data_IF_061093001840
#
_entry.id   IF_061093001840
#
_cell.length_a   1.000
_cell.length_b   1.000
_cell.length_c   1.000
_cell.angle_alpha   90.00
_cell.angle_beta   90.00
_cell.angle_gamma   90.00
#
_symmetry.space_group_name_H-M   'P 1'
#
loop_
_entity.id
_entity.type
_entity.pdbx_description
1 polymer ?
#
# COMPACT_ATOMS: atom_id res chain seq x y z
N UNK A 1 -3.03 -10.07 26.89
CA UNK A 1 -4.13 -9.62 26.04
C UNK A 1 -4.31 -10.50 24.58
N UNK A 2 -6.06 -10.83 24.24
CA UNK A 2 -5.42 -11.60 23.18
C UNK A 2 -5.61 -11.05 22.42
N UNK A 3 -4.66 -10.74 21.20
CA UNK A 3 -4.33 -10.13 19.58
C UNK A 3 -6.07 -10.18 19.38
N UNK A 4 -6.98 -8.78 18.62
CA UNK A 4 -7.99 -9.21 18.10
C UNK A 4 -7.78 -9.69 16.38
N UNK A 5 -8.86 -10.52 16.09
CA UNK A 5 -9.04 -11.40 14.51
C UNK A 5 -8.22 -10.15 13.51
N UNK A 6 -8.42 -8.91 14.13
CA UNK A 6 -8.07 -7.59 12.77
C UNK A 6 -6.96 -7.55 12.39
N UNK A 7 -6.54 -7.63 13.91
CA UNK A 7 -4.80 -7.36 14.03
C UNK A 7 -3.83 -8.26 13.45
N UNK A 8 -4.73 -9.59 14.16
CA UNK A 8 -4.15 -10.81 13.39
C UNK A 8 -3.82 -10.55 11.96
N UNK A 9 -5.03 -10.67 11.71
CA UNK A 9 -4.99 -10.69 9.76
C UNK A 9 -3.93 -9.41 9.24
N UNK A 10 -3.98 -8.78 9.44
CA UNK A 10 -3.15 -7.06 9.41
C UNK A 10 -1.63 -7.93 9.53
N UNK A 11 -1.00 -8.65 10.41
CA UNK A 11 0.15 -8.81 10.35
C UNK A 11 0.38 -10.08 9.51
N UNK A 12 -0.28 -10.71 9.67
CA UNK A 12 -0.43 -12.10 8.27
C UNK A 12 -0.33 -11.50 6.66
N UNK A 13 -1.57 -10.70 6.49
CA UNK A 13 -1.14 -9.97 5.07
C UNK A 13 0.29 -9.05 5.08
N UNK A 14 0.75 -8.25 5.96
CA UNK A 14 2.24 -7.72 5.83
C UNK A 14 2.98 -8.81 5.51
N UNK A 15 3.33 -9.87 6.25
CA UNK A 15 3.95 -11.13 5.95
C UNK A 15 3.94 -11.32 4.81
N UNK A 16 2.56 -11.62 4.14
CA UNK A 16 2.30 -11.84 2.77
C UNK A 16 3.06 -11.38 1.95
N UNK A 17 2.99 -9.90 1.96
CA UNK A 17 3.29 -8.84 1.25
C UNK A 17 4.91 -8.57 0.97
N UNK A 18 5.65 -9.23 2.33
CA UNK A 18 7.18 -9.07 2.27
C UNK A 18 7.62 -10.20 1.25
N UNK A 19 6.57 -11.59 1.75
CA UNK A 19 7.15 -12.58 0.80
C UNK A 19 6.94 -12.40 -0.42
N UNK A 20 6.10 -12.01 -0.90
CA UNK A 20 5.72 -11.41 -2.78
C UNK A 20 6.73 -10.88 -3.28
N UNK A 21 6.95 -9.67 -2.53
CA UNK A 21 8.17 -8.12 -2.39
C UNK A 21 9.47 -9.06 -3.44
N UNK A 22 9.94 -10.17 -2.01
CA UNK A 22 11.17 -10.90 -1.95
C UNK A 22 10.94 -11.68 -3.16
N UNK A 23 10.22 -12.56 -3.58
CA UNK A 23 9.89 -13.62 -4.90
C UNK A 23 10.00 -12.73 -5.83
N UNK A 24 9.74 -11.53 -5.96
CA UNK A 24 9.64 -10.75 -7.56
C UNK A 24 10.70 -10.03 -7.54
N UNK A 25 11.63 -10.09 -6.64
CA UNK A 25 13.38 -9.55 -6.96
C UNK A 25 13.74 -10.86 -7.42
N UNK A 26 13.72 -11.73 -6.26
CA UNK A 26 14.14 -13.37 -6.84
C UNK A 26 14.27 -14.02 -8.25
N UNK A 27 12.37 -13.18 -8.61
CA UNK A 27 12.53 -13.82 -9.96
C UNK A 27 13.22 -12.87 -11.36
N UNK A 28 13.20 -12.09 -10.44
CA UNK A 28 14.21 -11.10 -11.72
C UNK A 28 15.57 -11.01 -11.47
N UNK A 29 16.09 -11.43 -10.20
CA UNK A 29 17.74 -11.81 -10.50
C UNK A 29 17.60 -12.85 -11.22
N UNK A 30 17.18 -13.93 -11.33
CA UNK A 30 17.47 -15.29 -12.51
C UNK A 30 17.39 -14.94 -13.44
N UNK A 31 16.29 -13.99 -13.46
CA UNK A 31 15.61 -13.64 -15.10
C UNK A 31 16.93 -13.27 -15.79
N UNK A 32 17.51 -12.36 -14.87
CA UNK A 32 19.20 -11.46 -15.22
C UNK A 32 19.89 -12.39 -15.83
N UNK A 33 19.96 -13.31 -14.54
CA UNK A 33 21.32 -14.35 -14.51
C UNK A 33 21.25 -15.27 -16.20
N UNK A 34 20.23 -15.89 -15.93
CA UNK A 34 19.83 -16.76 -17.06
C UNK A 34 20.00 -16.58 -18.33
N UNK A 35 19.57 -15.13 -18.59
CA UNK A 35 19.35 -14.45 -19.39
C UNK A 35 20.50 -14.49 -20.53
N UNK A 36 19.89 -15.63 -21.78
CA UNK A 36 20.58 -15.44 -23.07
C UNK A 36 19.85 -14.39 -24.20
N UNK A 37 20.65 -13.81 -24.71
CA UNK A 37 20.55 -13.04 -26.00
C UNK A 37 21.06 -13.35 -26.88
N UNK A 38 20.45 -13.21 -28.10
CA UNK A 38 21.29 -13.46 -29.87
C UNK A 38 20.38 -14.23 -30.36
N UNK A 39 19.46 -15.24 -29.48
CA UNK A 39 18.30 -16.47 -30.86
C UNK A 39 17.28 -15.70 -31.57
N UNK A 40 16.55 -14.79 -31.03
CA UNK A 40 15.35 -13.87 -31.88
C UNK A 40 15.78 -12.45 -31.24
N UNK A 41 15.21 -11.25 -32.28
CA UNK A 41 14.73 -9.79 -31.55
C UNK A 41 13.39 -9.82 -30.88
N UNK A 42 12.69 -11.20 -31.47
CA UNK A 42 11.53 -11.16 -30.40
C UNK A 42 11.36 -11.91 -28.95
N UNK A 43 12.20 -12.80 -28.91
CA UNK A 43 12.55 -13.15 -27.64
C UNK A 43 14.03 -11.87 -26.46
N UNK A 44 14.46 -11.70 -27.60
CA UNK A 44 15.35 -10.30 -26.86
C UNK A 44 14.53 -9.10 -26.30
N UNK A 45 13.30 -8.70 -27.14
CA UNK A 45 12.69 -7.59 -26.47
C UNK A 45 11.49 -7.65 -25.26
N UNK A 46 11.00 -9.15 -25.44
CA UNK A 46 10.41 -9.94 -24.41
C UNK A 46 10.87 -9.80 -23.19
N UNK A 47 12.24 -10.47 -23.47
CA UNK A 47 13.26 -10.28 -21.94
C UNK A 47 13.11 -8.88 -21.36
N UNK A 48 13.82 -7.91 -21.94
CA UNK A 48 13.95 -7.04 -21.95
C UNK A 48 12.54 -6.11 -21.05
N UNK A 49 11.77 -6.59 -21.94
CA UNK A 49 10.10 -5.98 -21.35
C UNK A 49 9.63 -6.69 -19.83
N UNK A 50 9.78 -7.85 -19.65
CA UNK A 50 10.00 -8.19 -18.34
C UNK A 50 10.34 -7.82 -17.66
N UNK A 51 11.55 -7.38 -18.11
CA UNK A 51 12.55 -7.01 -16.59
C UNK A 51 12.06 -5.62 -16.39
N UNK A 52 11.61 -5.35 -17.02
CA UNK A 52 11.13 -3.62 -16.45
C UNK A 52 10.27 -3.71 -16.13
N UNK A 53 9.10 -4.44 -16.10
CA UNK A 53 7.69 -4.89 -16.05
C UNK A 53 7.85 -5.66 -14.66
N UNK A 54 8.68 -6.66 -14.18
CA UNK A 54 9.23 -6.97 -12.74
C UNK A 54 9.62 -5.94 -11.73
N UNK A 55 10.97 -5.32 -12.56
CA UNK A 55 11.39 -4.21 -11.81
C UNK A 55 10.30 -3.21 -11.06
N UNK A 56 9.20 -2.28 -12.05
CA UNK A 56 8.68 -1.53 -11.93
C UNK A 56 7.41 -2.23 -10.91
N UNK A 57 7.31 -3.44 -10.83
CA UNK A 57 6.25 -4.27 -10.12
C UNK A 57 6.91 -3.96 -8.96
N UNK A 58 8.43 -4.65 -8.70
CA UNK A 58 8.97 -4.49 -7.31
C UNK A 58 8.94 -3.43 -6.49
N UNK A 59 9.46 -2.27 -7.07
CA UNK A 59 9.49 -1.08 -6.60
C UNK A 59 8.60 -0.58 -6.42
N UNK A 60 7.32 -0.78 -6.83
CA UNK A 60 6.07 -0.24 -6.71
C UNK A 60 5.38 -0.92 -5.16
N UNK A 61 5.55 -2.25 -5.20
CA UNK A 61 5.59 -2.65 -4.04
C UNK A 61 6.19 -2.70 -2.73
N UNK A 62 7.41 -2.55 -2.91
CA UNK A 62 8.07 -1.82 -2.13
C UNK A 62 7.78 -0.25 -1.24
N UNK A 63 7.41 0.62 -2.31
CA UNK A 63 7.05 1.98 -1.80
C UNK A 63 5.50 1.39 -1.26
N UNK A 64 4.84 0.82 -1.42
CA UNK A 64 3.64 0.60 -1.11
C UNK A 64 3.81 0.68 0.98
N UNK A 65 4.94 -0.78 0.58
CA UNK A 65 5.37 -1.25 2.23
C UNK A 65 5.88 -0.25 2.78
N UNK A 66 6.58 0.81 2.36
CA UNK A 66 7.29 2.01 2.72
C UNK A 66 6.23 2.54 3.57
N UNK A 67 4.57 2.57 3.15
CA UNK A 67 4.14 3.54 3.22
C UNK A 67 2.94 2.97 4.05
N UNK A 68 2.65 2.19 4.42
CA UNK A 68 2.21 1.59 5.04
C UNK A 68 2.03 1.82 6.54
N UNK A 69 2.74 2.14 7.42
CA UNK A 69 3.10 2.69 8.71
C UNK A 69 2.29 4.05 9.07
N UNK A 70 2.49 4.54 7.86
CA UNK A 70 1.99 6.14 7.85
C UNK A 70 0.20 6.28 7.60
N UNK A 71 0.33 5.51 7.00
CA UNK A 71 -1.65 5.35 6.81
C UNK A 71 -2.08 4.47 8.09
N UNK A 72 -1.24 3.67 8.84
CA UNK A 72 -1.76 3.66 9.84
C UNK A 72 -1.93 4.44 10.96
N UNK A 73 -1.06 5.03 11.26
CA UNK A 73 -1.18 6.07 12.03
C UNK A 73 -1.83 7.18 11.78
N UNK A 74 -2.19 7.69 10.54
CA UNK A 74 -3.10 8.40 9.98
C UNK A 74 -4.54 7.89 10.69
N UNK A 75 -5.03 6.63 10.38
CA UNK A 75 -6.23 6.15 10.69
C UNK A 75 -6.13 5.76 12.85
N UNK A 76 -5.58 5.80 13.04
CA UNK A 76 -5.34 6.04 14.31
C UNK A 76 -5.50 7.42 15.15
N UNK A 77 -4.91 8.52 14.28
CA UNK A 77 -5.28 9.97 14.71
C UNK A 77 -7.07 9.98 14.37
N UNK A 78 -7.23 9.35 13.18
CA UNK A 78 -8.87 9.85 12.82
C UNK A 78 -9.57 9.21 14.35
N UNK A 79 -9.24 7.98 14.35
CA UNK A 79 -10.37 6.96 15.78
C UNK A 79 -10.24 8.14 16.58
N UNK A 80 -8.91 8.71 17.49
CA UNK A 80 -8.71 9.52 18.27
C UNK A 80 -9.51 10.71 18.32
N UNK A 81 -9.49 11.43 16.85
CA UNK A 81 -10.20 12.53 17.40
C UNK A 81 -11.85 12.01 17.30
N UNK A 82 -12.14 11.25 16.42
CA UNK A 82 -13.64 10.75 16.83
C UNK A 82 -14.17 10.16 17.96
N UNK A 83 -12.90 9.76 19.16
CA UNK A 83 -13.12 9.72 20.00
C UNK A 83 -13.17 10.60 20.77
N UNK A 84 -12.96 11.91 20.84
CA UNK A 84 -12.72 12.81 21.45
C UNK A 84 -13.66 13.75 21.38
N UNK A 85 -14.13 13.45 19.83
CA UNK A 85 -15.53 14.15 19.65
C UNK A 85 -16.82 13.36 20.02
N UNK A 86 -16.72 11.98 20.25
CA UNK A 86 -17.68 11.63 21.11
C UNK A 86 -18.20 11.87 22.64
N UNK A 87 -16.81 11.58 23.32
CA UNK A 87 -16.61 12.16 24.31
C UNK A 87 -17.07 13.72 24.90
N UNK A 88 -17.12 14.47 24.11
CA UNK A 88 -17.34 15.98 24.04
C UNK A 88 -18.61 15.87 23.92
N UNK A 89 -19.38 15.21 23.09
CA UNK A 89 -21.06 15.14 22.63
C UNK A 89 -21.60 14.89 23.81
N UNK A 90 -21.20 13.25 24.44
CA UNK A 90 -21.15 13.30 25.65
C UNK A 90 -21.26 13.94 26.72
N UNK A 91 -20.40 15.40 26.82
CA UNK A 91 -20.21 15.79 27.56
C UNK A 91 -21.11 17.14 27.56
N UNK A 92 -21.46 17.14 26.42
CA UNK A 92 -22.84 18.22 25.88
C UNK A 92 -23.80 18.15 26.29
N UNK A 93 -24.51 16.80 26.43
CA UNK A 93 -25.59 16.15 26.37
C UNK A 93 -25.73 16.11 28.28
N UNK A 94 -24.49 16.19 28.85
CA UNK A 94 -24.80 16.09 30.33
C UNK A 94 -24.83 17.22 30.79
N UNK A 95 -24.72 18.20 29.92
CA UNK A 95 -24.68 19.75 30.63
C UNK A 95 -23.55 20.50 30.38
N UNK A 96 -22.84 20.34 30.14
CA UNK A 96 -21.33 20.87 30.24
C UNK A 96 -21.24 21.80 28.61
N UNK A 97 -20.65 22.93 29.29
CA UNK A 97 -20.74 23.88 28.01
C UNK A 97 -19.54 24.16 27.40
N UNK A 98 -18.23 23.93 28.73
CA UNK A 98 -16.93 24.04 28.72
C UNK A 98 -16.70 23.42 28.69
N UNK A 99 -14.74 23.25 27.80
CA UNK A 99 -14.25 22.50 27.87
C UNK A 99 -12.19 22.79 28.26
N UNK A 100 -12.14 22.66 29.43
CA UNK A 100 -10.75 22.79 30.00
C UNK A 100 -9.54 22.55 29.02
N UNK A 101 -9.15 23.14 28.39
CA UNK A 101 -7.67 22.94 27.51
C UNK A 101 -6.56 22.37 28.91
N UNK A 102 -5.94 20.99 28.60
CA UNK A 102 -4.92 20.42 28.68
C UNK A 102 -3.87 21.17 28.47
N UNK A 103 -3.14 21.64 29.82
CA UNK A 103 -1.67 22.74 29.59
C UNK A 103 -1.97 24.48 29.62
N UNK A 104 -2.77 24.56 29.67
CA UNK A 104 -3.30 25.84 29.21
C UNK A 104 -4.36 26.40 30.36
N UNK A 105 -5.01 25.83 30.87
CA UNK A 105 -6.26 25.82 31.94
C UNK A 105 -7.34 26.79 32.00
N UNK A 106 -7.47 27.56 29.86
CA UNK A 106 -8.02 27.94 29.65
C UNK A 106 -9.44 26.99 29.58
N UNK A 107 -10.48 27.83 29.51
CA UNK A 107 -11.68 27.36 29.30
C UNK A 107 -12.68 27.68 28.13
N UNK A 108 -12.42 27.01 27.26
CA UNK A 108 -13.10 27.04 26.02
C UNK A 108 -14.19 26.64 25.74
N UNK A 109 -14.94 27.32 24.73
CA UNK A 109 -16.45 26.63 24.37
C UNK A 109 -16.35 25.39 23.68
N UNK A 110 -17.33 24.60 24.19
CA UNK A 110 -17.14 23.46 24.07
C UNK A 110 -17.86 23.55 22.21
N UNK A 111 -18.31 24.74 21.90
CA UNK A 111 -18.64 24.38 20.55
C UNK A 111 -17.33 24.78 19.60
N UNK A 112 -16.50 25.79 20.08
CA UNK A 112 -15.19 26.24 19.08
C UNK A 112 -14.56 24.46 19.18
N UNK A 113 -14.30 23.86 20.49
CA UNK A 113 -13.56 22.74 19.89
C UNK A 113 -14.03 21.98 19.37
N UNK A 114 -15.32 21.32 19.54
CA UNK A 114 -15.84 20.89 18.19
C UNK A 114 -15.68 21.22 16.66
N UNK A 115 -15.63 22.21 16.81
CA UNK A 115 -15.42 23.01 15.62
C UNK A 115 -14.02 22.67 14.73
N UNK A 116 -13.06 22.89 15.88
CA UNK A 116 -11.49 22.46 15.50
C UNK A 116 -10.96 21.00 15.41
N UNK A 117 -11.99 20.12 16.19
CA UNK A 117 -11.97 18.85 15.76
C UNK A 117 -12.42 18.38 14.52
N UNK A 118 -13.80 19.15 14.46
CA UNK A 118 -14.19 18.71 12.66
C UNK A 118 -13.28 19.30 11.96
N UNK A 119 -12.44 20.45 12.09
CA UNK A 119 -11.66 20.49 10.80
C UNK A 119 -10.44 19.87 10.99
N UNK A 120 -9.32 19.24 12.20
CA UNK A 120 -9.01 18.44 12.17
C UNK A 120 -9.05 17.04 11.31
N UNK A 121 -11.14 16.42 11.72
CA UNK A 121 -10.88 15.34 11.00
C UNK A 121 -10.87 15.15 9.97
N UNK A 122 -11.90 16.10 9.18
CA UNK A 122 -11.37 16.72 7.81
C UNK A 122 -10.62 17.09 7.10
N UNK A 123 -9.34 17.43 7.53
CA UNK A 123 -8.24 17.53 6.86
C UNK A 123 -7.92 15.66 7.00
N UNK A 124 -7.72 15.18 8.00
CA UNK A 124 -7.32 13.93 8.42
C UNK A 124 -7.89 12.72 7.16
N UNK A 125 -8.97 12.86 7.19
CA UNK A 125 -9.94 12.20 6.04
C UNK A 125 -9.10 12.43 4.91
N UNK A 126 -9.22 13.83 4.34
CA UNK A 126 -8.89 14.20 2.99
C UNK A 126 -6.86 13.40 2.78
N UNK A 127 -6.19 13.34 3.78
CA UNK A 127 -4.94 13.08 3.66
C UNK A 127 -5.53 11.03 3.58
N UNK A 128 -5.85 10.67 4.25
CA UNK A 128 -6.53 8.98 4.42
C UNK A 128 -6.85 8.75 2.87
N UNK A 129 -7.68 9.48 2.32
CA UNK A 129 -8.50 9.06 1.07
C UNK A 129 -7.52 9.29 0.09
N UNK A 130 -6.34 10.51 0.16
CA UNK A 130 -5.25 10.73 -0.68
C UNK A 130 -4.49 9.36 -0.84
N UNK A 131 -4.19 9.13 0.05
CA UNK A 131 -2.75 7.96 0.66
C UNK A 131 -3.60 6.51 -0.20
N UNK A 132 -4.65 6.51 0.31
CA UNK A 132 -5.81 5.03 -0.40
C UNK A 132 -6.13 5.37 -1.56
N UNK A 133 -6.15 6.07 -2.34
CA UNK A 133 -6.38 6.17 -3.63
C UNK A 133 -5.05 6.06 -4.32
N UNK A 134 -4.09 6.42 -3.66
CA UNK A 134 -2.36 6.00 -3.69
C UNK A 134 -1.71 4.24 -3.66
N UNK A 135 -2.81 3.88 -3.15
CA UNK A 135 -1.73 2.73 -2.35
C UNK A 135 -2.74 1.36 -3.33
N UNK A 136 -4.01 2.10 -3.92
CA UNK A 136 -4.86 1.31 -4.76
C UNK A 136 -3.75 1.22 -6.13
N UNK A 137 -3.89 2.40 -6.41
CA UNK A 137 -2.96 2.38 -7.70
C UNK A 137 -1.54 1.73 -7.98
N UNK A 138 -1.01 1.46 -6.97
CA UNK A 138 0.17 0.76 -5.88
C UNK A 138 -0.09 -1.06 -6.64
N UNK A 139 -1.04 -0.79 -6.15
CA UNK A 139 -1.24 -2.44 -5.79
C UNK A 139 -1.92 -3.05 -7.43
N UNK A 140 -2.54 -2.14 -8.13
CA UNK A 140 -2.75 -2.36 -9.53
C UNK A 140 -1.88 -2.28 -10.42
N UNK A 141 -0.34 -1.75 -10.47
CA UNK A 141 0.76 -1.23 -11.04
C UNK A 141 1.67 -3.23 -10.70
N UNK A 142 1.68 -2.98 -9.53
CA UNK A 142 2.49 -4.30 -8.91
C UNK A 142 1.64 -5.52 -9.71
N UNK A 143 0.34 -5.49 -9.23
CA UNK A 143 -0.32 -7.04 -9.79
C UNK A 143 -0.23 -7.16 -11.05
N UNK A 144 -0.62 -6.31 -12.05
CA UNK A 144 -0.22 -6.26 -13.80
C UNK A 144 1.13 -6.37 -14.03
N UNK A 145 1.84 -5.64 -13.63
CA UNK A 145 3.42 -5.63 -13.48
C UNK A 145 4.60 -7.16 -13.67
N UNK A 146 3.73 -7.58 -12.43
CA UNK A 146 4.26 -9.06 -12.05
C UNK A 146 3.69 -9.83 -12.89
N UNK A 147 2.78 -10.18 -13.30
CA UNK A 147 1.92 -11.08 -14.10
C UNK A 147 2.08 -10.88 -15.82
N UNK A 148 2.38 -9.59 -16.26
CA UNK A 148 2.93 -9.65 -17.57
C UNK A 148 4.30 -9.89 -17.54
N UNK A 149 4.77 -9.35 -16.46
CA UNK A 149 6.46 -9.27 -16.44
C UNK A 149 6.86 -10.77 -16.49
N UNK A 150 6.41 -11.38 -15.82
CA UNK A 150 6.15 -13.07 -15.66
C UNK A 150 5.87 -13.88 -16.68
N UNK A 151 5.08 -13.32 -17.89
CA UNK A 151 4.51 -13.39 -19.19
C UNK A 151 5.08 -13.38 -20.02
N UNK A 152 5.85 -12.36 -19.92
CA UNK A 152 6.70 -11.85 -21.02
C UNK A 152 7.64 -12.73 -20.88
N UNK A 153 8.73 -13.13 -19.96
CA UNK A 153 9.51 -13.93 -19.30
C UNK A 153 9.35 -15.22 -20.28
N UNK A 154 8.16 -16.00 -19.84
CA UNK A 154 8.26 -16.83 -20.55
C UNK A 154 7.97 -16.99 -21.59
N UNK A 155 7.45 -16.49 -22.23
CA UNK A 155 7.26 -16.14 -23.13
C UNK A 155 8.77 -15.92 -24.54
N UNK A 156 10.00 -15.37 -24.03
CA UNK A 156 10.96 -14.97 -24.42
C UNK A 156 11.66 -16.67 -23.97
N UNK A 157 11.94 -17.28 -23.16
CA UNK A 157 12.49 -18.21 -22.68
C UNK A 157 11.95 -19.48 -23.46
N UNK A 158 10.12 -19.47 -23.73
CA UNK A 158 9.90 -20.84 -24.74
C UNK A 158 10.14 -20.32 -26.44
N UNK A 159 9.75 -19.22 -26.57
CA UNK A 159 10.67 -18.98 -28.22
C UNK A 159 10.64 -19.46 -28.81
N UNK A 160 12.39 -19.96 -28.95
CA UNK A 160 13.21 -20.51 -29.50
C UNK A 160 13.00 -22.20 -29.28
N UNK A 161 12.82 -22.45 -28.16
CA UNK A 161 12.34 -24.34 -27.98
C UNK A 161 10.85 -24.30 -28.70
N UNK A 162 10.15 -23.47 -28.82
CA UNK A 162 8.26 -23.80 -29.16
C UNK A 162 8.87 -23.71 -30.68
N UNK A 163 9.49 -23.02 -31.64
CA UNK A 163 9.76 -22.60 -33.21
C UNK A 163 10.35 -24.34 -33.33
N UNK A 164 11.72 -24.71 -32.37
CA UNK A 164 11.96 -25.61 -32.93
C UNK A 164 11.33 -26.91 -32.83
N UNK A 165 10.44 -27.10 -31.86
CA UNK A 165 9.54 -28.26 -32.07
C UNK A 165 8.42 -28.21 -33.50
N UNK A 166 8.42 -26.71 -33.77
CA UNK A 166 7.32 -26.63 -34.95
C UNK A 166 7.37 -27.11 -36.15
N UNK A 167 9.31 -26.85 -35.88
CA UNK A 167 10.18 -27.16 -37.26
C UNK A 167 10.19 -25.80 -38.23
N UNK A 168 10.19 -24.73 -37.51
CA UNK A 168 10.48 -23.48 -38.31
C UNK A 168 11.77 -22.84 -37.93
#
# INVERSE_FOLDING_TARGET
MAESNTEAGQRIQEKFQFYILGLTFTLLGLAIQTASFGTSPVADVMELLGWILLLTSALTLASRLEWTPQIYHLFDVQQDIEQDQRDLHDAQLKGARQATVRGTGESIDLDDVLKRLDNKLSITRAQIEKLDKGAELKYKIHRYGFIFGLVAILVARAWSPVLNLLGL
#
